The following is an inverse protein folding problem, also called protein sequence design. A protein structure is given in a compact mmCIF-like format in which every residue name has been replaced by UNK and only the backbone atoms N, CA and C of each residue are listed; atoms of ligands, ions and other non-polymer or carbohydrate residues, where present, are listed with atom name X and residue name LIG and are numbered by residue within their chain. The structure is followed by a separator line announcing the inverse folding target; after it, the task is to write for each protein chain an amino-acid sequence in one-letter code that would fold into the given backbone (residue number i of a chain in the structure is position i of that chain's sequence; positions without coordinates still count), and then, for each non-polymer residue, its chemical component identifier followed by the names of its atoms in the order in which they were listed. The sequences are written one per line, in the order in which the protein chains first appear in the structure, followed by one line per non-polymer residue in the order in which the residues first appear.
data_IF_886615195699
#
_entry.id   IF_886615195699
#
_cell.length_a   1.000
_cell.length_b   1.000
_cell.length_c   1.000
_cell.angle_alpha   90.00
_cell.angle_beta   90.00
_cell.angle_gamma   90.00
#
_symmetry.space_group_name_H-M   'P 1'
#
loop_
_entity.id
_entity.type
_entity.pdbx_description
1 polymer ?
#
# COMPACT_ATOMS: atom_id res chain seq x y z
N UNK A 1 3.98 -1.51 0.01
CA UNK A 1 5.00 -1.43 0.42
C UNK A 1 5.95 -2.42 0.34
N UNK A 2 7.19 -2.06 -0.08
CA UNK A 2 8.72 -3.26 0.13
C UNK A 2 9.32 -2.88 1.37
N UNK A 3 10.06 -3.58 2.03
CA UNK A 3 10.97 -3.28 2.98
C UNK A 3 11.72 -4.09 2.94
N UNK A 4 13.10 -4.28 3.74
CA UNK A 4 13.72 -5.03 4.06
C UNK A 4 13.34 -6.19 5.11
N UNK A 5 13.95 -7.43 5.37
CA UNK A 5 13.31 -8.11 6.93
C UNK A 5 14.06 -7.84 7.67
N UNK A 6 15.06 -6.65 7.52
CA UNK A 6 15.92 -5.68 9.16
C UNK A 6 15.59 -4.43 8.21
N UNK A 7 14.88 -3.37 8.54
CA UNK A 7 15.04 -2.46 8.49
C UNK A 7 15.89 -1.43 9.42
N UNK A 8 16.67 -0.54 8.24
CA UNK A 8 17.39 0.52 9.13
C UNK A 8 16.78 1.86 8.86
N UNK A 9 15.32 2.03 8.94
CA UNK A 9 14.66 3.22 8.73
C UNK A 9 14.50 3.82 7.24
N UNK A 10 15.23 4.73 6.86
CA UNK A 10 14.75 4.78 5.53
C UNK A 10 14.68 3.97 4.36
N UNK A 11 14.56 2.63 4.49
CA UNK A 11 14.58 1.64 3.41
C UNK A 11 13.46 1.39 3.06
N UNK A 12 12.27 1.40 3.18
CA UNK A 12 11.02 1.20 2.63
C UNK A 12 10.98 1.99 1.36
N UNK A 13 10.53 1.12 0.60
CA UNK A 13 9.68 1.80 -0.78
C UNK A 13 7.97 1.67 -0.85
N UNK A 14 7.66 2.62 -1.19
CA UNK A 14 5.89 2.89 -0.99
C UNK A 14 5.70 2.78 -2.67
N UNK A 15 4.60 2.38 -3.23
CA UNK A 15 3.59 2.35 -4.14
C UNK A 15 2.38 2.21 -3.71
N UNK A 16 1.45 3.15 -4.57
CA UNK A 16 0.00 3.47 -4.07
C UNK A 16 -0.34 4.19 -5.50
N UNK A 17 -1.85 3.75 -5.46
CA UNK A 17 -3.02 4.80 -6.45
C UNK A 17 -3.49 5.59 -5.55
N UNK A 18 -3.11 7.37 -5.84
CA UNK A 18 -3.48 8.05 -5.06
C UNK A 18 -4.37 9.21 -6.45
N UNK A 19 -5.73 9.49 -4.97
CA UNK A 19 -6.35 10.90 -5.70
C UNK A 19 -6.28 12.17 -5.32
N UNK A 20 -5.51 11.60 -4.06
CA UNK A 20 -5.46 12.81 -3.46
C UNK A 20 -4.94 14.28 -3.49
N UNK A 21 -5.70 15.20 -3.26
CA UNK A 21 -5.97 16.90 -3.51
C UNK A 21 -5.29 17.76 -2.28
N UNK A 22 -4.43 18.42 -2.02
CA UNK A 22 -3.57 18.96 -1.20
C UNK A 22 -3.45 20.09 -1.58
N UNK A 23 -3.66 21.35 -0.49
CA UNK A 23 -3.80 22.57 -0.75
C UNK A 23 -1.81 22.40 -0.30
N UNK A 24 -1.22 23.26 -1.47
CA UNK A 24 -0.08 23.44 -1.32
C UNK A 24 0.12 25.04 -0.48
N UNK A 25 0.82 24.43 0.42
CA UNK A 25 1.22 25.61 1.73
C UNK A 25 1.74 27.12 1.12
N UNK A 26 2.53 27.25 0.64
CA UNK A 26 3.12 28.08 -0.33
C UNK A 26 2.79 29.22 -1.44
N UNK A 27 2.10 27.96 -2.38
CA UNK A 27 1.30 28.93 -3.31
C UNK A 27 -0.33 28.74 -3.25
N UNK A 28 -1.17 28.40 -1.99
CA UNK A 28 -2.28 28.30 -1.50
C UNK A 28 -3.44 27.62 -2.65
N UNK A 29 -2.50 27.06 -3.87
CA UNK A 29 -2.71 26.06 -4.88
C UNK A 29 -3.77 24.96 -4.80
N UNK A 30 -4.55 24.09 -4.89
CA UNK A 30 -4.27 22.16 -5.10
C UNK A 30 -3.51 22.49 -5.88
N UNK A 31 -3.18 21.24 -5.75
CA UNK A 31 -2.17 19.90 -6.46
C UNK A 31 -3.18 19.53 -7.49
N UNK A 32 -4.47 18.61 -7.16
CA UNK A 32 -5.17 17.74 -8.11
C UNK A 32 -6.42 18.31 -8.11
N UNK A 33 -6.64 19.67 -8.03
CA UNK A 33 -8.53 19.92 -7.79
C UNK A 33 -9.22 19.05 -8.63
N UNK A 34 -8.87 17.92 -9.44
CA UNK A 34 -9.65 17.17 -10.06
C UNK A 34 -9.92 16.14 -9.21
N UNK A 35 -9.20 16.02 -8.72
CA UNK A 35 -9.17 14.82 -7.97
C UNK A 35 -8.78 13.39 -8.86
N UNK A 36 -7.77 13.20 -10.31
CA UNK A 36 -7.95 12.59 -10.90
C UNK A 36 -6.68 11.39 -10.19
N UNK A 37 -6.96 10.05 -10.50
CA UNK A 37 -6.30 9.07 -9.80
C UNK A 37 -4.81 9.11 -10.71
N UNK A 38 -3.22 9.00 -10.34
CA UNK A 38 -2.17 8.70 -10.72
C UNK A 38 -1.54 7.88 -9.46
N UNK A 39 -0.43 7.23 -10.31
CA UNK A 39 0.41 6.53 -9.51
C UNK A 39 1.41 6.92 -9.11
N UNK A 40 1.70 6.83 -7.44
CA UNK A 40 2.69 7.79 -6.48
C UNK A 40 3.76 6.88 -6.16
N UNK A 41 4.95 6.44 -6.84
CA UNK A 41 5.70 5.80 -5.90
C UNK A 41 6.93 6.77 -4.79
N UNK A 42 7.57 6.10 -3.43
CA UNK A 42 8.09 6.98 -2.80
C UNK A 42 9.51 6.27 -2.43
N UNK A 43 10.50 6.58 -2.75
CA UNK A 43 11.78 5.19 -1.77
C UNK A 43 11.98 6.29 -0.07
N UNK A 44 13.00 5.65 0.22
CA UNK A 44 13.74 6.00 1.38
C UNK A 44 12.83 6.49 2.36
N UNK A 45 11.77 5.64 2.34
CA UNK A 45 10.23 6.09 3.71
C UNK A 45 11.23 5.43 4.73
N UNK A 46 11.16 6.05 5.60
CA UNK A 46 11.06 5.51 7.40
C UNK A 46 9.50 5.06 7.44
N UNK A 47 8.74 3.94 7.74
CA UNK A 47 7.42 4.31 8.14
C UNK A 47 7.09 4.40 9.58
N UNK A 48 8.10 4.14 10.22
CA UNK A 48 7.70 4.89 12.17
C UNK A 48 7.49 6.71 11.97
N UNK A 49 7.97 7.01 11.03
CA UNK A 49 8.09 8.57 11.24
C UNK A 49 6.76 9.15 10.65
N UNK A 50 5.40 7.95 9.87
CA UNK A 50 4.28 8.40 9.76
C UNK A 50 3.17 8.58 11.04
N UNK A 51 2.63 9.64 11.10
CA UNK A 51 1.78 9.85 11.99
C UNK A 51 0.35 9.16 11.82
N UNK A 52 0.19 9.10 10.39
CA UNK A 52 -0.93 8.28 9.79
C UNK A 52 -1.06 6.75 10.05
N UNK A 53 0.43 6.19 9.91
CA UNK A 53 0.29 4.58 9.51
C UNK A 53 -0.05 4.19 10.78
N UNK A 54 -0.81 3.24 10.84
CA UNK A 54 -1.62 2.05 12.08
C UNK A 54 -0.88 0.68 12.16
N UNK A 55 -0.42 0.05 10.70
CA UNK A 55 -0.12 -1.51 10.95
C UNK A 55 0.22 -1.55 9.46
N UNK A 56 1.37 -2.90 9.40
CA UNK A 56 1.95 -3.14 8.41
C UNK A 56 1.48 -4.74 8.36
N UNK A 57 0.97 -5.18 7.01
CA UNK A 57 1.12 -6.46 6.81
C UNK A 57 1.39 -7.11 6.09
N UNK A 58 2.66 -7.83 6.34
CA UNK A 58 3.44 -8.64 5.26
C UNK A 58 2.41 -9.90 4.91
N UNK A 59 2.41 -9.85 2.86
CA UNK A 59 1.85 -10.91 2.28
C UNK A 59 2.47 -11.46 1.55
N UNK A 60 3.84 -11.39 1.28
CA UNK A 60 4.91 -12.25 0.63
C UNK A 60 6.37 -11.55 0.61
N UNK A 61 7.18 -12.52 -0.08
CA UNK A 61 8.09 -12.04 -0.44
C UNK A 61 8.73 -11.62 -1.45
N UNK A 62 10.11 -10.58 -2.18
CA UNK A 62 10.21 -10.57 -3.62
C UNK A 62 11.82 -10.42 -3.46
N UNK A 63 12.54 -11.66 -5.05
CA UNK A 63 13.08 -12.16 -4.47
C UNK A 63 14.54 -10.47 -4.69
N UNK A 64 15.47 -11.13 -4.34
CA UNK A 64 16.49 -10.01 -4.14
C UNK A 64 17.74 -9.48 -5.40
N UNK A 65 17.02 -10.18 -6.49
CA UNK A 65 17.46 -9.82 -7.61
C UNK A 65 16.84 -8.77 -8.09
N UNK A 66 15.30 -8.69 -7.94
CA UNK A 66 13.91 -7.74 -8.31
C UNK A 66 14.57 -5.84 -7.85
N UNK A 67 15.44 -5.53 -9.13
CA UNK A 67 15.67 -4.12 -8.73
C UNK A 67 14.30 -3.02 -8.37
N UNK A 68 14.79 -2.17 -8.10
CA UNK A 68 13.61 -0.79 -7.25
C UNK A 68 12.88 -0.34 -8.93
N UNK A 69 13.70 -0.41 -10.12
CA UNK A 69 12.88 0.30 -11.38
C UNK A 69 11.93 -1.09 -11.70
N UNK A 70 12.41 -2.02 -11.52
CA UNK A 70 11.43 -3.01 -11.93
C UNK A 70 10.16 -3.90 -11.29
N UNK A 71 10.41 -3.20 -9.84
CA UNK A 71 9.20 -3.40 -9.38
C UNK A 71 8.61 -1.43 -9.49
N UNK A 72 9.18 -0.28 -9.61
CA UNK A 72 8.19 0.64 -10.07
C UNK A 72 7.21 0.31 -11.58
N UNK A 73 7.98 -0.06 -12.45
CA UNK A 73 7.58 -1.07 -13.67
C UNK A 73 6.04 -1.92 -13.68
N UNK A 74 6.16 -2.75 -12.61
CA UNK A 74 5.54 -3.64 -12.25
C UNK A 74 4.40 -3.19 -11.44
N UNK A 75 4.88 -1.73 -10.60
CA UNK A 75 3.36 -1.48 -10.19
C UNK A 75 2.45 -0.43 -11.19
N UNK A 76 3.77 0.40 -11.95
CA UNK A 76 2.90 0.95 -12.83
C UNK A 76 2.16 0.11 -13.99
N UNK A 77 2.03 -0.78 -14.12
CA UNK A 77 1.45 -1.55 -15.15
C UNK A 77 -0.06 -1.82 -14.75
N UNK A 78 -0.14 -1.77 -13.25
CA UNK A 78 -1.55 -2.23 -12.57
C UNK A 78 -2.27 -0.79 -12.80
N UNK A 79 -3.55 -1.22 -13.61
CA UNK A 79 -4.37 0.04 -13.97
C UNK A 79 -4.81 0.60 -12.75
N UNK A 80 -4.97 1.62 -12.91
CA UNK A 80 -5.21 2.90 -12.21
C UNK A 80 -6.99 2.33 -11.82
N UNK A 81 -7.59 3.12 -10.93
CA UNK A 81 -8.89 3.19 -10.36
C UNK A 81 -9.46 4.00 -11.53
N UNK A 82 -10.97 3.76 -11.63
CA UNK A 82 -11.63 4.41 -12.86
C UNK A 82 -12.71 5.10 -12.28
N UNK A 83 -13.19 6.25 -12.11
CA UNK A 83 -14.24 6.58 -11.73
C UNK A 83 -15.52 6.67 -12.07
N UNK A 84 -16.39 6.95 -11.56
CA UNK A 84 -17.65 6.77 -11.88
C UNK A 84 -18.46 5.76 -12.48
N UNK A 85 -18.08 4.19 -12.14
CA UNK A 85 -17.93 2.80 -12.32
C UNK A 85 -19.33 2.37 -11.51
N UNK A 86 -19.62 1.27 -11.73
CA UNK A 86 -20.01 0.65 -10.62
C UNK A 86 -19.97 -1.05 -11.20
N UNK A 87 -19.35 -1.43 -10.15
CA UNK A 87 -19.17 -0.64 -8.69
C UNK A 87 -17.98 0.17 -8.88
N UNK A 88 -17.57 0.99 -7.79
CA UNK A 88 -17.13 2.05 -7.43
C UNK A 88 -15.69 1.64 -7.51
N UNK A 89 -14.75 2.07 -8.45
CA UNK A 89 -13.38 2.08 -7.61
C UNK A 89 -12.45 2.84 -7.19
N UNK A 90 -11.41 2.42 -6.61
CA UNK A 90 -11.15 2.85 -5.30
C UNK A 90 -9.11 2.85 -5.05
N UNK A 91 -8.38 3.45 -4.37
CA UNK A 91 -7.10 2.80 -3.78
C UNK A 91 -7.11 1.55 -2.93
N UNK A 92 -8.33 0.99 -2.32
CA UNK A 92 -8.17 -0.66 -1.89
C UNK A 92 -8.84 -1.73 -3.14
N UNK A 93 -9.48 -0.66 -4.49
CA UNK A 93 -9.52 -1.93 -5.83
C UNK A 93 -7.77 -1.93 -6.47
N UNK A 94 -7.20 -0.88 -6.52
CA UNK A 94 -5.99 -1.16 -7.18
C UNK A 94 -4.98 -2.23 -6.01
N UNK A 95 -4.88 -1.65 -4.53
CA UNK A 95 -4.40 -2.41 -3.99
C UNK A 95 -4.80 -4.22 -3.85
N UNK A 96 -6.42 -4.29 -4.13
CA UNK A 96 -6.23 -5.94 -4.54
C UNK A 96 -5.75 -6.22 -5.90
N UNK A 97 -5.71 -5.40 -6.60
CA UNK A 97 -5.05 -5.93 -8.05
C UNK A 97 -3.57 -6.09 -8.07
N UNK A 98 -3.04 -5.03 -7.23
CA UNK A 98 -1.78 -5.29 -7.19
C UNK A 98 -1.00 -6.93 -6.32
N UNK A 99 -1.96 -7.18 -5.17
CA UNK A 99 -1.86 -8.40 -4.58
C UNK A 99 -1.94 -9.50 -5.26
N UNK A 100 -3.17 -9.60 -6.35
CA UNK A 100 -3.26 -10.61 -7.48
C UNK A 100 -2.38 -10.45 -8.45
N UNK A 101 -1.82 -9.42 -8.58
CA UNK A 101 -0.49 -9.49 -9.18
C UNK A 101 0.96 -10.38 -8.79
N UNK A 102 1.23 -9.49 -7.82
CA UNK A 102 2.19 -10.02 -6.85
C UNK A 102 1.71 -11.65 -6.36
N UNK A 103 0.75 -12.53 -6.68
CA UNK A 103 0.39 -13.54 -6.89
C UNK A 103 0.74 -14.13 -7.90
N UNK A 104 0.13 -13.81 -9.17
CA UNK A 104 0.80 -14.12 -10.17
C UNK A 104 1.08 -14.66 -11.18
N UNK A 105 2.40 -13.45 -10.15
CA UNK A 105 3.82 -13.44 -10.61
C UNK A 105 4.35 -14.46 -9.80
N UNK A 106 4.09 -14.74 -8.19
CA UNK A 106 4.92 -16.07 -7.81
C UNK A 106 5.25 -15.09 -6.16
N UNK A 107 4.99 -13.51 -6.55
CA UNK A 107 5.67 -13.01 -4.79
C UNK A 107 4.96 -13.08 -3.89
N UNK A 108 3.38 -13.66 -3.87
CA UNK A 108 2.92 -13.82 -2.49
C UNK A 108 2.08 -14.97 -3.07
N UNK A 109 1.58 -15.78 -1.84
CA UNK A 109 0.99 -16.86 -2.11
C UNK A 109 -0.22 -16.78 -2.37
N UNK A 110 -1.18 -17.68 -2.83
CA UNK A 110 -2.68 -17.62 -3.54
C UNK A 110 -3.26 -18.00 -2.38
N UNK A 111 -3.76 -16.39 -1.47
CA UNK A 111 -4.50 -16.45 -0.12
C UNK A 111 -5.99 -16.13 -1.63
N UNK A 112 -7.37 -16.39 -0.13
CA UNK A 112 -8.37 -15.73 -0.50
C UNK A 112 -8.54 -13.99 0.22
N UNK A 113 -8.55 -13.90 -1.36
CA UNK A 113 -8.55 -11.98 -0.91
C UNK A 113 -9.72 -11.31 -0.23
N UNK A 114 -10.81 -11.64 -0.72
CA UNK A 114 -12.10 -11.40 0.26
C UNK A 114 -11.47 -11.76 2.07
N UNK A 115 -11.61 -12.92 2.11
CA UNK A 115 -11.06 -13.30 3.61
C UNK A 115 -10.13 -12.56 4.00
N UNK A 116 -8.98 -12.18 3.56
CA UNK A 116 -7.88 -11.27 4.03
C UNK A 116 -8.83 -9.53 3.99
N UNK A 117 -9.41 -9.49 3.25
CA UNK A 117 -9.47 -7.63 3.18
C UNK A 117 -10.68 -7.67 4.51
N UNK A 118 -10.84 -9.07 5.06
CA UNK A 118 -11.99 -9.04 6.23
C UNK A 118 -11.25 -8.89 7.70
N UNK A 119 -10.24 -9.88 7.41
CA UNK A 119 -9.42 -9.78 8.33
C UNK A 119 -8.02 -8.62 8.50
N UNK A 120 -8.21 -8.26 7.22
CA UNK A 120 -6.92 -6.62 7.58
C UNK A 120 -7.97 -5.53 8.08
N UNK A 121 -8.53 -5.49 7.55
CA UNK A 121 -9.85 -4.25 7.97
C UNK A 121 -9.87 -4.61 9.62
N UNK A 122 -10.03 -5.84 10.09
CA UNK A 122 -10.20 -6.23 11.79
C UNK A 122 -8.57 -5.86 12.21
N UNK A 123 -7.70 -6.52 12.25
CA UNK A 123 -6.63 -6.15 12.33
C UNK A 123 -6.34 -4.48 11.63
N UNK A 124 -6.91 -4.15 11.02
CA UNK A 124 -6.45 -2.12 11.33
C UNK A 124 -7.76 -1.65 12.35
N UNK A 125 -8.84 -1.91 12.79
CA UNK A 125 -10.11 -1.50 13.85
C UNK A 125 -9.24 -1.71 15.25
N UNK A 126 -8.49 -2.88 15.35
CA UNK A 126 -7.91 -2.98 17.28
C UNK A 126 -6.29 -1.79 16.77
N UNK A 127 -5.54 -1.97 15.80
CA UNK A 127 -4.80 -0.82 15.43
C UNK A 127 -4.90 0.37 16.19
N UNK A 128 -6.01 0.65 15.10
CA UNK A 128 -6.60 2.11 15.87
C UNK A 128 -6.93 2.60 17.43
N UNK A 129 -6.96 1.31 18.40
CA UNK A 129 -6.83 1.54 19.26
C UNK A 129 -5.70 2.18 20.21
N UNK A 130 -4.39 2.09 19.50
CA UNK A 130 -2.81 2.82 19.90
C UNK A 130 -2.69 1.88 20.99
N UNK A 131 -2.29 2.72 22.02
CA UNK A 131 -1.55 2.27 23.18
C UNK A 131 -2.17 0.98 23.59
N UNK A 132 -3.67 0.91 23.43
CA UNK A 132 -4.36 -0.25 23.96
C UNK A 132 -4.69 -1.37 22.87
N UNK A 133 -3.95 -1.13 21.83
CA UNK A 133 -4.05 -2.20 21.10
C UNK A 133 -3.33 -3.45 21.20
N UNK A 134 -4.12 -4.80 21.26
CA UNK A 134 -2.94 -6.29 21.24
C UNK A 134 -2.37 -6.65 19.99
N UNK A 135 -2.42 -5.80 19.30
CA UNK A 135 -1.76 -6.50 17.91
C UNK A 135 -0.96 -5.29 17.20
N UNK A 136 0.51 -6.00 16.86
CA UNK A 136 1.78 -5.56 16.76
C UNK A 136 1.88 -4.69 15.48
N UNK A 137 3.07 -3.90 15.20
CA UNK A 137 2.71 -2.66 14.38
C UNK A 137 3.16 -3.42 12.94
N UNK A 138 3.84 -5.01 13.21
CA UNK A 138 3.79 -5.43 11.76
C UNK A 138 3.34 -6.69 12.27
N UNK A 139 2.84 -7.38 11.08
CA UNK A 139 2.06 -8.95 10.96
C UNK A 139 2.45 -9.71 9.61
N UNK A 140 2.72 -10.79 10.03
CA UNK A 140 2.56 -11.63 8.79
C UNK A 140 0.95 -12.16 8.38
N UNK A 141 0.73 -12.11 7.38
CA UNK A 141 -0.72 -12.59 7.01
C UNK A 141 -0.62 -14.35 7.20
N UNK A 142 -1.24 -15.17 8.04
CA UNK A 142 -0.91 -16.28 7.93
C UNK A 142 -1.71 -17.25 6.44
N UNK A 143 -0.46 -17.50 5.49
CA UNK A 143 -1.10 -17.64 4.14
C UNK A 143 -0.91 -19.25 4.17
#
# INVERSE_FOLDING_TARGET
MIMPDVSQGRDCHIFEATDASEIDAVTFRMNNPTMNWWFRSKGDIDPELSTKLIGRIVIGQIPNEISKAELQEFFEAIPLPVKNTHPQQSCVTWAANAIRALQRQGWAPDFDLPGFQDWALSYADERMRGVDSKEPKVVYYPC
#
